data_IF_686946164442
#
_entry.id   IF_686946164442
#
_cell.length_a   1.000
_cell.length_b   1.000
_cell.length_c   1.000
_cell.angle_alpha   90.00
_cell.angle_beta   90.00
_cell.angle_gamma   90.00
#
_symmetry.space_group_name_H-M   'P 1'
#
loop_
_entity.id
_entity.type
_entity.pdbx_description
1 polymer ?
#
# COMPACT_ATOMS: atom_id res chain seq x y z
N UNK A 1 -29.51 21.56 24.04
CA UNK A 1 -29.43 21.90 22.32
C UNK A 1 -28.12 22.23 22.00
N UNK A 2 -26.89 21.06 21.75
CA UNK A 2 -26.24 21.22 21.39
C UNK A 2 -26.15 21.75 19.86
N UNK A 3 -25.49 23.24 19.07
CA UNK A 3 -25.55 23.72 18.07
C UNK A 3 -24.22 23.31 17.58
N UNK A 4 -24.25 22.16 16.16
CA UNK A 4 -22.90 21.52 15.67
C UNK A 4 -22.74 23.19 14.60
N UNK A 5 -21.99 23.40 14.96
CA UNK A 5 -21.03 24.71 14.40
C UNK A 5 -20.26 24.03 13.04
N UNK A 6 -20.71 24.20 11.93
CA UNK A 6 -19.99 23.96 10.67
C UNK A 6 -18.66 24.04 10.44
N UNK A 7 -17.46 22.56 10.35
CA UNK A 7 -16.53 22.46 10.60
C UNK A 7 -16.09 23.65 9.26
N UNK A 8 -15.35 24.37 9.26
CA UNK A 8 -15.14 25.07 8.31
C UNK A 8 -14.27 24.57 6.80
N UNK A 9 -14.67 24.76 5.90
CA UNK A 9 -14.11 24.23 4.48
C UNK A 9 -12.53 24.10 4.74
N UNK A 10 -11.77 22.99 4.06
CA UNK A 10 -10.51 22.88 4.18
C UNK A 10 -9.97 24.04 3.10
N UNK A 11 -8.93 25.19 3.30
CA UNK A 11 -8.33 25.73 2.42
C UNK A 11 -7.93 24.65 1.11
N UNK A 12 -8.07 25.59 -0.04
CA UNK A 12 -7.42 24.89 -1.03
C UNK A 12 -6.25 24.75 -1.28
N UNK A 13 -5.57 25.28 -0.76
CA UNK A 13 -4.04 24.69 -1.22
C UNK A 13 -3.93 23.49 0.31
N UNK A 14 -4.18 23.45 1.40
CA UNK A 14 -4.39 22.12 1.89
C UNK A 14 -5.04 21.44 1.99
N UNK A 15 -5.91 21.53 0.70
CA UNK A 15 -6.71 19.83 0.11
C UNK A 15 -5.47 19.47 -0.74
N UNK A 16 -4.99 20.61 -1.64
CA UNK A 16 -4.19 19.91 -2.63
C UNK A 16 -2.65 19.33 -2.05
N UNK A 17 -2.64 19.92 -1.20
CA UNK A 17 -1.03 19.55 -0.52
C UNK A 17 -0.78 17.77 -0.09
N UNK A 18 -1.98 18.20 0.91
CA UNK A 18 -2.80 16.69 1.51
C UNK A 18 -2.98 15.67 0.08
N UNK A 19 -3.74 16.18 -0.48
CA UNK A 19 -3.46 15.47 -1.66
C UNK A 19 -2.73 14.45 -2.42
N UNK A 20 -1.83 15.57 -2.96
CA UNK A 20 -0.94 15.06 -3.00
C UNK A 20 0.28 13.92 -2.21
N UNK A 21 0.22 14.36 -1.05
CA UNK A 21 1.13 13.34 -0.25
C UNK A 21 0.48 12.11 -0.28
N UNK A 22 -0.74 12.30 -0.28
CA UNK A 22 -2.06 10.58 -0.16
C UNK A 22 -1.64 10.03 -1.44
N UNK A 23 -1.52 10.85 -2.20
CA UNK A 23 -0.71 10.36 -3.70
C UNK A 23 0.29 9.30 -4.03
N UNK A 24 1.30 9.96 -3.08
CA UNK A 24 3.04 9.88 -3.12
C UNK A 24 2.89 8.80 -2.15
N UNK A 25 2.12 8.80 -0.93
CA UNK A 25 1.67 7.47 -0.22
C UNK A 25 1.23 6.51 -1.14
N UNK A 26 0.33 6.94 -1.53
CA UNK A 26 -0.71 5.44 -2.49
C UNK A 26 0.50 4.68 -3.69
N UNK A 27 1.48 6.01 -4.15
CA UNK A 27 2.35 5.31 -5.03
C UNK A 27 3.50 4.40 -4.57
N UNK A 28 3.82 4.98 -3.79
CA UNK A 28 4.69 3.84 -2.42
C UNK A 28 3.94 2.72 -2.03
N UNK A 29 2.60 2.42 -1.42
CA UNK A 29 2.08 1.26 -1.37
C UNK A 29 1.96 0.42 -2.79
N UNK A 30 1.98 1.17 -3.58
CA UNK A 30 1.95 0.02 -5.01
C UNK A 30 3.11 -0.50 -5.48
N UNK A 31 4.24 0.44 -5.02
CA UNK A 31 5.80 0.16 -5.35
C UNK A 31 5.73 -0.70 -4.72
N UNK A 32 5.79 -0.70 -3.31
CA UNK A 32 5.74 -2.27 -2.09
C UNK A 32 5.39 -3.49 -2.77
N UNK A 33 3.64 -3.32 -3.07
CA UNK A 33 3.34 -4.30 -3.51
C UNK A 33 3.63 -5.10 -4.98
N UNK A 34 4.58 -3.83 -5.60
CA UNK A 34 4.85 -4.68 -7.23
C UNK A 34 6.12 -5.31 -6.95
N UNK A 35 7.19 -4.60 -6.03
CA UNK A 35 8.32 -5.61 -5.74
C UNK A 35 8.90 -6.89 -5.54
N UNK A 36 7.47 -7.48 -4.73
CA UNK A 36 7.66 -8.94 -3.98
C UNK A 36 7.27 -9.61 -5.80
N UNK A 37 6.10 -8.84 -6.42
CA UNK A 37 6.38 -10.00 -7.67
C UNK A 37 7.29 -9.85 -8.66
N UNK A 38 8.38 -8.91 -8.44
CA UNK A 38 9.65 -8.56 -9.20
C UNK A 38 10.54 -9.65 -8.75
N UNK A 39 10.58 -10.17 -7.68
CA UNK A 39 11.22 -10.38 -6.79
C UNK A 39 10.83 -11.84 -6.73
N UNK A 40 9.74 -12.60 -7.05
CA UNK A 40 9.37 -14.18 -7.06
C UNK A 40 10.22 -15.02 -7.53
N UNK A 41 10.48 -14.24 -9.17
CA UNK A 41 11.41 -15.44 -9.75
C UNK A 41 12.84 -15.72 -9.19
N UNK A 42 13.63 -14.55 -9.19
CA UNK A 42 15.11 -14.36 -8.22
C UNK A 42 15.23 -15.19 -6.63
N UNK A 43 13.91 -15.26 -5.50
CA UNK A 43 13.96 -15.20 -4.38
C UNK A 43 13.88 -16.97 -4.59
N UNK A 44 12.83 -17.44 -5.45
CA UNK A 44 12.70 -18.73 -5.86
C UNK A 44 13.46 -19.86 -6.12
N UNK A 45 14.73 -19.11 -7.37
CA UNK A 45 15.78 -19.61 -7.57
C UNK A 45 16.96 -19.63 -6.66
N UNK A 46 17.23 -18.54 -5.80
CA UNK A 46 18.26 -18.90 -4.70
C UNK A 46 17.89 -19.19 -3.74
N UNK A 47 16.42 -19.65 -3.48
CA UNK A 47 15.83 -20.28 -2.12
C UNK A 47 15.64 -21.59 -2.43
N UNK A 48 15.71 -22.02 -3.22
CA UNK A 48 14.61 -23.51 -4.08
C UNK A 48 13.91 -24.06 -3.31
N UNK A 49 12.71 -23.15 -3.53
CA UNK A 49 11.46 -22.92 -2.70
C UNK A 49 10.23 -23.21 -3.64
N UNK A 50 9.84 -24.16 -3.28
CA UNK A 50 8.52 -24.48 -3.87
C UNK A 50 6.98 -23.77 -4.54
N UNK A 51 6.60 -23.68 -5.90
CA UNK A 51 5.63 -22.82 -5.92
C UNK A 51 4.81 -22.50 -5.25
N UNK A 52 4.23 -23.68 -4.92
CA UNK A 52 3.37 -23.41 -3.11
C UNK A 52 3.49 -22.63 -2.43
N UNK A 53 4.82 -22.49 -1.81
CA UNK A 53 5.06 -21.18 -0.95
C UNK A 53 5.15 -20.15 -1.47
N UNK A 54 5.71 -19.43 -2.76
CA UNK A 54 5.58 -18.17 -3.22
C UNK A 54 4.13 -18.05 -3.61
N UNK A 55 3.30 -18.94 -3.87
CA UNK A 55 2.11 -18.18 -4.01
C UNK A 55 1.55 -17.94 -2.12
N UNK A 56 1.70 -18.77 -1.60
CA UNK A 56 1.06 -18.36 -0.34
C UNK A 56 1.89 -17.13 0.08
N UNK A 57 3.12 -16.53 0.25
CA UNK A 57 4.19 -15.69 0.21
C UNK A 57 3.60 -13.89 -0.33
N UNK A 58 2.82 -14.24 -1.90
CA UNK A 58 2.39 -13.18 -2.29
C UNK A 58 1.38 -12.94 -2.56
N UNK A 59 0.31 -13.88 -1.72
CA UNK A 59 -1.41 -13.51 -1.37
C UNK A 59 -1.31 -13.50 -0.22
N UNK A 60 -1.49 -14.60 0.62
CA UNK A 60 -2.09 -15.05 1.91
C UNK A 60 -1.20 -14.31 2.63
N UNK A 61 0.47 -14.15 2.81
CA UNK A 61 1.40 -13.45 3.61
C UNK A 61 1.21 -12.19 3.49
N UNK A 62 1.03 -11.74 2.59
CA UNK A 62 0.81 -9.85 2.07
C UNK A 62 -0.58 -9.28 2.92
N UNK A 63 -1.97 -10.50 2.54
CA UNK A 63 -2.64 -10.25 2.95
C UNK A 63 -2.95 -9.83 4.55
N UNK A 64 -2.32 -10.83 5.41
CA UNK A 64 -2.05 -10.96 6.64
C UNK A 64 -1.33 -9.82 7.77
N UNK A 65 -0.06 -9.42 6.60
CA UNK A 65 1.21 -8.64 6.99
C UNK A 65 0.79 -7.25 7.04
N UNK A 66 -0.36 -6.93 5.62
CA UNK A 66 -0.03 -5.27 5.20
C UNK A 66 -1.39 -4.95 5.14
N UNK A 67 -2.31 -5.34 6.03
CA UNK A 67 -3.78 -4.77 5.83
C UNK A 67 -4.16 -4.29 6.92
#
# INVERSE_FOLDING_TARGET
MSTISPNPAPSRRRANYVLGVLFLVYVFNFIDRSVLSILIGPIKADLEISDTVMGLLAGPAFALFYT
#
